data_IF_668852377051
#
_entry.id   IF_668852377051
#
_cell.length_a   1.000
_cell.length_b   1.000
_cell.length_c   1.000
_cell.angle_alpha   90.00
_cell.angle_beta   90.00
_cell.angle_gamma   90.00
#
_symmetry.space_group_name_H-M   'P 1'
#
loop_
_entity.id
_entity.type
_entity.pdbx_description
1 polymer ?
#
# COMPACT_ATOMS: atom_id res chain seq x y z
N UNK A 1 -7.15 -4.07 -19.17
CA UNK A 1 -7.47 -4.52 -17.84
C UNK A 1 -8.39 -3.38 -16.58
N UNK A 2 -9.60 -3.90 -16.47
CA UNK A 2 -10.57 -2.38 -15.82
C UNK A 2 -10.32 -2.90 -14.14
N UNK A 3 -10.19 -2.50 -13.13
CA UNK A 3 -10.21 -3.00 -11.85
C UNK A 3 -11.60 -2.01 -11.35
N UNK A 4 -12.55 -3.14 -11.30
CA UNK A 4 -13.75 -2.43 -10.44
C UNK A 4 -13.51 -1.73 -9.16
N UNK A 5 -13.42 -0.69 -9.14
CA UNK A 5 -13.73 -0.33 -7.54
C UNK A 5 -14.77 0.30 -7.43
N UNK A 6 -15.42 0.42 -6.15
CA UNK A 6 -16.04 1.02 -5.73
C UNK A 6 -16.09 2.03 -5.72
N UNK A 7 -16.87 3.54 -5.01
CA UNK A 7 -16.68 4.36 -5.10
C UNK A 7 -16.22 4.66 -2.98
N UNK A 8 -16.32 3.54 -2.28
CA UNK A 8 -15.99 3.53 -1.28
C UNK A 8 -14.13 3.44 -0.91
N UNK A 9 -13.71 2.65 -2.01
CA UNK A 9 -12.26 2.49 -2.25
C UNK A 9 -11.77 3.38 -3.10
N UNK A 10 -12.40 4.11 -3.88
CA UNK A 10 -12.02 5.56 -4.32
C UNK A 10 -11.82 6.41 -3.62
N UNK A 11 -12.65 6.72 -2.37
CA UNK A 11 -12.53 7.61 -1.38
C UNK A 11 -11.29 7.43 -0.20
N UNK A 12 -11.47 5.68 -0.08
CA UNK A 12 -10.26 5.51 0.77
C UNK A 12 -9.02 5.91 0.53
N UNK A 13 -9.17 5.64 -1.37
CA UNK A 13 -7.23 5.83 -1.71
C UNK A 13 -6.84 7.06 -1.77
N UNK A 14 -7.88 8.08 -2.11
CA UNK A 14 -7.76 9.56 -1.96
C UNK A 14 -7.31 10.25 -0.52
N UNK A 15 -8.36 9.81 0.19
CA UNK A 15 -8.05 10.17 1.75
C UNK A 15 -7.20 9.56 2.35
N UNK A 16 -5.95 8.31 2.02
CA UNK A 16 -4.63 7.84 2.17
C UNK A 16 -3.41 8.66 1.70
N UNK A 17 -3.78 9.14 0.90
CA UNK A 17 -2.51 9.80 0.11
C UNK A 17 -1.34 10.98 0.81
N UNK A 18 -2.55 11.63 2.03
CA UNK A 18 -1.55 12.17 2.67
C UNK A 18 -0.77 12.02 3.92
N UNK A 19 -1.30 10.53 4.03
CA UNK A 19 -0.74 9.54 5.03
C UNK A 19 0.38 8.95 4.97
N UNK A 20 0.83 9.03 3.66
CA UNK A 20 2.20 7.87 3.42
C UNK A 20 3.49 8.24 3.96
N UNK A 21 4.04 7.42 4.25
CA UNK A 21 5.10 7.60 5.55
C UNK A 21 6.42 8.25 4.65
N UNK A 22 7.10 9.59 5.64
CA UNK A 22 7.99 10.27 5.22
C UNK A 22 9.34 9.34 4.87
N UNK A 23 9.38 7.97 4.28
CA UNK A 23 10.56 7.38 4.36
C UNK A 23 11.57 8.46 3.02
N UNK A 24 12.90 7.62 2.97
CA UNK A 24 13.85 8.31 2.41
C UNK A 24 13.83 7.40 0.54
N UNK A 25 13.57 8.42 0.06
CA UNK A 25 13.93 7.64 -1.54
C UNK A 25 14.79 6.74 -1.58
N UNK A 26 14.70 6.04 -2.37
CA UNK A 26 15.60 5.09 -3.31
C UNK A 26 16.45 4.49 -1.67
N UNK A 27 16.14 4.22 -0.74
CA UNK A 27 16.76 3.44 0.55
C UNK A 27 15.87 2.18 0.61
N UNK A 28 16.39 1.16 0.75
CA UNK A 28 15.82 0.08 1.78
C UNK A 28 15.61 -0.02 3.37
N UNK A 29 14.46 0.82 3.25
CA UNK A 29 13.93 1.14 5.05
C UNK A 29 13.75 -0.16 5.47
N UNK A 30 12.99 -1.13 4.94
CA UNK A 30 12.76 -2.49 5.14
C UNK A 30 13.41 -4.01 5.64
N UNK A 31 14.38 -3.68 4.90
CA UNK A 31 16.00 -4.85 4.81
C UNK A 31 15.70 -5.51 4.09
N UNK A 32 14.49 -5.65 3.33
CA UNK A 32 14.04 -6.68 2.40
C UNK A 32 14.68 -6.64 0.98
N UNK A 33 15.36 -5.91 0.85
CA UNK A 33 16.52 -5.53 -0.43
C UNK A 33 15.49 -4.95 -1.88
N UNK A 34 14.44 -3.93 -1.21
CA UNK A 34 13.71 -3.41 -1.82
C UNK A 34 13.65 -1.91 -1.60
N UNK A 35 13.59 -0.89 -2.78
CA UNK A 35 13.83 0.53 -2.27
C UNK A 35 12.46 0.88 -1.94
N UNK A 36 12.48 2.07 -1.32
CA UNK A 36 11.53 3.11 -1.10
C UNK A 36 11.30 4.43 -2.33
N UNK A 37 10.13 4.56 -3.43
CA UNK A 37 9.77 5.56 -4.26
C UNK A 37 8.23 5.44 -4.43
N UNK A 38 8.12 5.94 -5.87
CA UNK A 38 6.75 5.87 -6.47
C UNK A 38 6.13 4.88 -6.08
N UNK A 39 6.31 3.47 -6.94
CA UNK A 39 5.99 2.57 -6.77
C UNK A 39 5.41 1.98 -5.55
N UNK A 40 6.53 1.73 -4.09
CA UNK A 40 6.32 1.63 -3.60
C UNK A 40 4.60 2.57 -2.55
N UNK A 41 4.87 4.16 -3.00
CA UNK A 41 3.86 4.78 -2.56
C UNK A 41 2.97 4.63 -3.02
N UNK A 42 2.30 4.11 -4.37
CA UNK A 42 1.12 3.45 -4.86
C UNK A 42 0.64 2.20 -4.30
N UNK A 43 1.49 0.88 -4.17
CA UNK A 43 1.42 0.16 -3.56
C UNK A 43 0.94 0.57 -1.67
N UNK A 44 1.42 1.11 -1.30
CA UNK A 44 1.20 1.20 0.22
C UNK A 44 -0.05 2.09 0.02
N UNK A 45 -0.59 2.92 -0.45
CA UNK A 45 -1.72 3.65 -0.97
C UNK A 45 -3.13 2.48 -1.02
N UNK A 46 -2.65 1.86 -2.34
CA UNK A 46 -3.42 0.79 -2.67
C UNK A 46 -3.94 -0.01 -1.14
N UNK A 47 -2.97 -0.86 -0.44
CA UNK A 47 -2.96 -1.99 0.62
C UNK A 47 -3.46 -1.25 2.02
N UNK A 48 -2.74 -0.11 1.79
CA UNK A 48 -3.66 0.53 3.42
C UNK A 48 -5.20 1.24 3.08
N UNK A 49 -5.70 1.57 1.44
CA UNK A 49 -7.47 1.35 1.29
C UNK A 49 -7.79 0.14 1.00
N UNK A 50 -7.04 -1.11 1.36
CA UNK A 50 -7.93 -2.55 1.41
C UNK A 50 -8.00 -3.31 0.18
N UNK A 51 -7.39 -1.99 -0.38
CA UNK A 51 -7.10 -3.01 -2.37
C UNK A 51 -6.01 -3.78 -1.82
N UNK A 52 -5.53 -4.99 -2.73
CA UNK A 52 -4.86 -5.87 -2.19
C UNK A 52 -3.48 -5.73 -3.49
N UNK A 53 -2.67 -4.74 -3.27
CA UNK A 53 -1.54 -4.50 -4.38
C UNK A 53 -0.70 -5.33 -4.54
N UNK A 54 -0.52 -7.04 -3.92
CA UNK A 54 0.52 -7.46 -4.63
C UNK A 54 -0.37 -8.65 -5.29
N UNK A 55 -1.43 -8.21 -5.77
CA UNK A 55 -2.71 -9.21 -6.48
C UNK A 55 -2.34 -8.69 -8.36
N UNK A 56 -1.80 -7.22 -8.24
CA UNK A 56 -1.78 -5.80 -9.03
C UNK A 56 -0.14 -6.40 -9.33
N UNK A 57 0.01 -7.35 -10.47
CA UNK A 57 1.50 -7.66 -11.11
C UNK A 57 1.10 -6.41 -12.37
N UNK A 58 2.86 -6.32 -12.65
CA UNK A 58 3.43 -5.71 -13.75
C UNK A 58 2.58 -6.49 -15.27
N UNK A 59 2.60 -5.57 -16.10
CA UNK A 59 2.37 -6.41 -17.56
C UNK A 59 3.05 -7.40 -17.76
N UNK A 60 3.10 -8.40 -19.03
CA UNK A 60 4.09 -9.35 -19.12
C UNK A 60 5.53 -8.39 -19.82
N UNK A 61 6.34 -9.18 -18.80
CA UNK A 61 7.75 -8.53 -19.01
C UNK A 61 7.95 -6.98 -18.60
N UNK A 62 7.39 -6.30 -17.17
CA UNK A 62 7.08 -5.10 -16.61
C UNK A 62 7.99 -5.50 -15.15
N UNK A 63 8.41 -4.56 -15.06
CA UNK A 63 8.71 -5.10 -13.43
C UNK A 63 8.39 -3.50 -12.82
N UNK A 64 8.14 -3.54 -11.28
CA UNK A 64 7.57 -2.12 -10.64
C UNK A 64 8.52 -2.90 -9.25
N UNK A 65 10.14 -2.08 -9.35
CA UNK A 65 10.78 -2.20 -8.29
C UNK A 65 10.03 -0.88 -7.08
N UNK A 66 10.33 -1.25 -5.53
CA UNK A 66 9.75 -0.68 -4.73
C UNK A 66 8.16 -0.98 -4.55
N UNK A 67 7.26 -1.90 -5.14
CA UNK A 67 6.29 -2.09 -4.70
C UNK A 67 5.88 -2.85 -3.93
N UNK A 68 6.92 -4.27 -3.45
CA UNK A 68 6.95 -4.79 -2.41
C UNK A 68 7.44 -4.10 -0.75
N UNK A 69 8.45 -3.08 -1.02
CA UNK A 69 8.34 -1.95 0.12
C UNK A 69 7.01 -1.21 0.65
N UNK A 70 6.71 -0.87 -0.43
CA UNK A 70 4.97 0.08 -0.06
C UNK A 70 4.06 -0.88 0.48
N UNK A 71 4.08 -2.37 -0.19
CA UNK A 71 3.16 -3.00 0.54
C UNK A 71 3.59 -3.05 2.26
N UNK A 72 4.99 -3.86 2.45
CA UNK A 72 5.66 -3.73 3.57
C UNK A 72 5.01 -2.46 4.61
N UNK A 73 5.48 -1.27 3.87
CA UNK A 73 5.40 -0.58 4.65
C UNK A 73 3.55 -0.51 5.27
N UNK A 74 2.68 -0.71 4.50
CA UNK A 74 1.37 -0.67 4.89
C UNK A 74 0.78 -1.72 5.84
N UNK A 75 1.20 -3.15 5.71
CA UNK A 75 1.50 -3.91 6.77
C UNK A 75 2.20 -3.40 8.25
N UNK A 76 3.08 -2.85 7.88
CA UNK A 76 3.59 -2.38 9.54
C UNK A 76 2.88 -1.29 9.86
N UNK A 77 2.36 0.00 9.45
CA UNK A 77 1.21 1.13 9.63
C UNK A 77 0.28 0.77 10.34
N UNK A 78 -0.44 -0.18 9.72
CA UNK A 78 -2.22 -1.06 10.65
C UNK A 78 -1.19 -1.79 11.30
N UNK A 79 -0.22 -2.70 12.00
CA UNK A 79 0.00 -3.22 13.37
C UNK A 79 0.24 -2.12 14.07
N UNK A 80 1.43 -1.24 13.40
CA UNK A 80 1.35 0.00 14.35
C UNK A 80 0.39 0.46 15.42
N UNK A 81 -0.96 0.49 14.47
CA UNK A 81 -2.49 1.40 15.04
C UNK A 81 -2.82 0.57 16.17
N UNK A 82 -3.59 0.21 16.91
CA UNK A 82 -4.17 -0.60 18.04
C UNK A 82 -5.55 -0.74 17.60
N UNK A 83 -5.35 -2.36 17.26
CA UNK A 83 -6.75 -2.15 16.26
C UNK A 83 -8.19 -1.70 16.72
N UNK A 84 -8.73 -1.24 15.35
CA UNK A 84 -10.39 -0.56 15.27
C UNK A 84 -10.89 -2.13 15.32
N UNK A 85 -10.48 -3.38 15.78
CA UNK A 85 -11.26 -4.48 15.66
C UNK A 85 -11.81 -5.22 16.73
N UNK A 86 -12.78 -4.50 17.02
CA UNK A 86 -14.35 -4.78 17.73
C UNK A 86 -15.31 -3.70 17.19
N UNK A 87 -15.65 -4.35 15.69
CA UNK A 87 -17.46 -4.28 15.54
C UNK A 87 -17.92 -5.50 16.58
N UNK A 88 -18.17 -5.21 17.06
CA UNK A 88 -19.40 -6.07 17.76
C UNK A 88 -20.71 -5.31 17.11
N UNK A 89 -21.27 -6.49 16.51
CA UNK A 89 -22.41 -6.26 15.46
C UNK A 89 -23.63 -6.98 16.43
N UNK A 90 -24.82 -6.47 16.54
CA UNK A 90 -25.64 -7.33 17.65
C UNK A 90 -26.07 -8.79 17.86
#
# INVERSE_FOLDING_TARGET
MRFPLTSSEVHALITRVPLVPRLTWGRDVFGIADMWNSNSLIAWVLQSSGIEARRLLPPRGGDAPGSRSGVVAALSDSQSRPGAGARSEP
#
